data_IF_385056179014
#
_entry.id   IF_385056179014
#
_cell.length_a   1.000
_cell.length_b   1.000
_cell.length_c   1.000
_cell.angle_alpha   90.00
_cell.angle_beta   90.00
_cell.angle_gamma   90.00
#
_symmetry.space_group_name_H-M   'P 1'
#
loop_
_entity.id
_entity.type
_entity.pdbx_description
1 polymer ?
#
# COMPACT_ATOMS: atom_id res chain seq x y z
N UNK A 1 -14.32 -13.40 6.57
CA UNK A 1 -12.71 -13.91 7.58
C UNK A 1 -11.95 -13.30 6.79
N UNK A 2 -11.23 -12.28 6.50
CA UNK A 2 -9.50 -11.90 5.39
C UNK A 2 -8.60 -12.65 5.96
N UNK A 3 -7.91 -13.20 5.02
CA UNK A 3 -6.46 -14.01 5.16
C UNK A 3 -5.92 -12.78 5.33
N UNK A 4 -4.86 -13.00 6.73
CA UNK A 4 -4.11 -11.98 7.10
C UNK A 4 -2.69 -12.37 7.45
N UNK A 5 -1.55 -11.90 7.89
CA UNK A 5 -0.44 -12.36 8.17
C UNK A 5 0.01 -11.69 9.83
N UNK A 6 0.20 -12.94 10.58
CA UNK A 6 0.70 -12.64 11.65
C UNK A 6 2.01 -13.04 11.83
N UNK A 7 3.52 -12.32 12.08
CA UNK A 7 4.73 -12.55 12.14
C UNK A 7 5.53 -13.80 11.50
N UNK A 8 4.95 -13.79 9.97
CA UNK A 8 5.18 -14.03 8.90
C UNK A 8 4.51 -15.99 8.70
N UNK A 9 3.35 -15.75 9.42
CA UNK A 9 2.31 -17.02 9.46
C UNK A 9 1.31 -16.69 8.96
N UNK A 10 0.01 -17.17 7.76
CA UNK A 10 -0.65 -16.99 7.44
C UNK A 10 -2.01 -16.76 8.66
N UNK A 11 -2.91 -16.40 8.80
CA UNK A 11 -3.64 -16.30 9.36
C UNK A 11 -5.32 -15.86 9.31
N UNK A 12 -6.32 -16.26 9.75
CA UNK A 12 -7.85 -16.08 9.12
C UNK A 12 -8.03 -14.81 10.52
N UNK A 13 -8.45 -13.55 10.05
CA UNK A 13 -8.62 -12.22 10.62
C UNK A 13 -10.42 -12.47 11.28
N UNK A 14 -10.93 -11.18 11.42
CA UNK A 14 -12.62 -11.66 12.34
C UNK A 14 -13.27 -10.87 11.71
N UNK A 15 -14.49 -10.91 10.95
CA UNK A 15 -14.98 -10.09 10.33
C UNK A 15 -14.59 -8.89 9.43
N UNK A 16 -14.97 -7.68 9.76
CA UNK A 16 -14.48 -6.40 8.87
C UNK A 16 -12.82 -6.03 9.00
N UNK A 17 -12.11 -6.52 8.20
CA UNK A 17 -10.80 -5.71 8.08
C UNK A 17 -10.42 -4.62 9.28
N UNK A 18 -11.06 -3.19 9.05
CA UNK A 18 -10.84 -2.32 10.21
C UNK A 18 -11.33 -2.22 11.23
N UNK A 19 -12.18 -3.28 11.56
CA UNK A 19 -12.56 -3.53 13.07
C UNK A 19 -11.11 -4.37 13.83
N UNK A 20 -10.95 -5.61 12.75
CA UNK A 20 -9.89 -6.20 13.21
C UNK A 20 -8.69 -6.58 13.57
N UNK A 21 -8.35 -5.32 12.32
CA UNK A 21 -7.02 -4.73 12.79
C UNK A 21 -6.51 -3.35 13.91
N UNK A 22 -7.84 -2.89 14.16
CA UNK A 22 -8.28 -1.86 15.80
C UNK A 22 -8.14 -3.10 16.72
N UNK A 23 -8.86 -4.23 16.91
CA UNK A 23 -9.06 -5.41 17.92
C UNK A 23 -7.40 -5.39 18.06
N UNK A 24 -6.57 -6.28 17.23
CA UNK A 24 -5.32 -6.08 17.46
C UNK A 24 -4.40 -5.26 18.27
N UNK A 25 -4.46 -3.85 17.61
CA UNK A 25 -4.28 -2.88 17.92
C UNK A 25 -4.63 -2.28 19.80
N UNK A 26 -5.69 -2.07 20.03
CA UNK A 26 -6.18 -2.26 21.31
C UNK A 26 -5.50 -3.28 22.37
N UNK A 27 -5.43 -4.63 21.80
CA UNK A 27 -4.68 -5.31 22.06
C UNK A 27 -3.11 -5.23 22.46
N UNK A 28 -2.54 -4.72 21.44
CA UNK A 28 -0.90 -4.20 21.69
C UNK A 28 -0.80 -3.08 22.63
N UNK A 29 -1.89 -2.75 22.57
CA UNK A 29 -1.83 -1.28 23.20
C UNK A 29 -1.92 -1.22 25.06
N UNK A 30 -2.99 -2.33 25.28
CA UNK A 30 -3.30 -2.81 26.55
C UNK A 30 -1.60 -3.92 27.01
N UNK A 31 -1.39 -4.93 26.27
CA UNK A 31 -0.35 -5.79 26.66
C UNK A 31 0.82 -4.83 26.91
N UNK A 32 1.23 -3.73 26.47
CA UNK A 32 2.60 -2.54 26.11
C UNK A 32 1.96 -1.32 27.12
N UNK A 33 1.08 -1.09 27.63
CA UNK A 33 0.55 -0.09 28.99
C UNK A 33 1.57 0.53 29.51
N UNK A 34 2.61 -0.60 30.42
CA UNK A 34 3.67 -0.48 31.24
C UNK A 34 4.53 -0.10 30.74
N UNK A 35 4.98 -0.22 29.22
CA UNK A 35 6.37 0.33 28.92
C UNK A 35 5.99 1.35 27.43
N UNK A 36 6.75 2.29 27.09
CA UNK A 36 6.53 2.61 25.60
C UNK A 36 6.60 2.22 24.17
N UNK A 37 5.40 2.51 23.38
CA UNK A 37 5.48 1.59 22.41
C UNK A 37 5.34 2.42 21.15
N UNK A 38 5.34 1.85 19.93
CA UNK A 38 5.01 2.51 18.56
C UNK A 38 3.82 1.23 17.85
N UNK A 39 2.82 1.82 17.85
CA UNK A 39 1.42 1.24 17.19
C UNK A 39 1.14 1.79 15.98
N UNK A 40 1.64 1.11 14.66
CA UNK A 40 1.31 1.68 13.41
C UNK A 40 0.43 0.70 12.99
N UNK A 41 -1.32 1.45 12.82
CA UNK A 41 -2.19 0.99 12.14
C UNK A 41 -2.16 1.35 11.15
N UNK A 42 -2.16 0.57 9.70
CA UNK A 42 -2.76 0.94 8.81
C UNK A 42 -3.77 0.25 7.57
N UNK A 43 -4.86 1.01 8.32
CA UNK A 43 -5.99 0.52 7.56
C UNK A 43 -6.06 0.92 6.16
N UNK A 44 -6.71 -0.13 5.27
CA UNK A 44 -6.80 -0.20 4.10
C UNK A 44 -8.01 0.39 3.43
N UNK A 45 -8.83 1.19 3.65
CA UNK A 45 -9.75 2.13 3.91
C UNK A 45 -9.56 3.23 3.81
N UNK A 46 -10.22 4.04 3.06
CA UNK A 46 -11.58 3.87 2.05
C UNK A 46 -10.89 3.83 0.51
N UNK A 47 -9.62 2.40 0.72
CA UNK A 47 -9.74 2.05 -0.86
C UNK A 47 -10.69 1.14 -1.30
N UNK A 48 -10.58 0.89 -2.47
CA UNK A 48 -11.62 -0.27 -3.19
C UNK A 48 -10.55 -1.34 -2.04
N UNK A 49 -11.76 -2.50 -3.03
CA UNK A 49 -13.33 -2.78 -3.38
C UNK A 49 -13.94 -2.03 -2.25
N UNK A 50 -14.92 -1.47 -3.38
CA UNK A 50 -16.19 -0.39 -2.10
C UNK A 50 -17.18 -1.52 -1.41
N UNK A 51 -16.77 -1.70 0.05
CA UNK A 51 -16.83 -2.74 1.17
C UNK A 51 -17.01 -2.00 2.35
N UNK A 52 -18.29 -2.03 3.04
CA UNK A 52 -18.77 -1.66 4.11
C UNK A 52 -19.80 -2.11 4.67
N UNK A 53 -19.70 -2.91 6.57
CA UNK A 53 -20.75 -3.33 6.76
C UNK A 53 -22.08 -2.76 7.01
N UNK A 54 -23.33 -2.72 6.24
CA UNK A 54 -24.27 -2.54 6.29
C UNK A 54 -24.75 -1.96 7.11
N UNK A 55 -24.39 -1.49 8.65
CA UNK A 55 -24.42 -0.61 9.86
C UNK A 55 -24.36 0.51 9.43
N UNK A 56 -23.06 0.65 8.39
CA UNK A 56 -22.60 2.31 7.70
C UNK A 56 -22.93 2.31 6.86
N UNK A 57 -23.45 1.47 5.80
CA UNK A 57 -23.74 1.96 4.32
C UNK A 57 -25.32 2.41 4.26
N UNK A 58 -26.39 2.26 5.32
CA UNK A 58 -27.48 2.75 5.25
C UNK A 58 -27.54 4.07 5.48
N UNK A 59 -26.88 4.48 6.59
CA UNK A 59 -27.19 5.87 6.74
C UNK A 59 -26.50 7.12 5.51
N UNK A 60 -25.56 6.47 4.94
CA UNK A 60 -25.28 6.87 3.09
C UNK A 60 -25.78 6.14 1.73
N UNK A 61 -26.98 5.81 2.03
CA UNK A 61 -27.44 4.81 0.80
C UNK A 61 -27.65 5.95 -0.12
N UNK A 62 -28.54 6.37 0.50
CA UNK A 62 -29.47 7.61 0.18
C UNK A 62 -29.22 9.07 0.23
N UNK A 63 -27.91 9.27 0.91
CA UNK A 63 -27.33 10.62 1.46
C UNK A 63 -27.28 11.39 0.24
N UNK A 64 -27.39 12.79 0.08
CA UNK A 64 -27.66 13.53 -0.80
C UNK A 64 -26.18 14.12 -0.89
N UNK A 65 -24.72 13.83 -2.47
CA UNK A 65 -23.88 14.58 -1.90
C UNK A 65 -23.74 16.05 -2.36
N UNK A 66 -23.36 16.75 -0.93
CA UNK A 66 -23.31 17.83 -1.14
C UNK A 66 -22.13 18.89 -1.34
N UNK A 67 -20.65 17.72 -1.07
CA UNK A 67 -20.02 18.37 -1.59
C UNK A 67 -19.22 17.41 -2.88
N UNK A 68 -18.89 18.03 -4.09
CA UNK A 68 -18.34 17.33 -5.47
C UNK A 68 -17.06 17.32 -5.48
N UNK A 69 -16.10 16.51 -6.34
CA UNK A 69 -14.98 16.82 -6.98
C UNK A 69 -15.11 17.78 -7.90
N UNK A 70 -13.68 18.15 -8.15
CA UNK A 70 -13.62 19.23 -9.01
C UNK A 70 -13.56 19.22 -10.50
N UNK A 71 -14.21 17.38 -10.57
CA UNK A 71 -14.75 17.26 -11.85
C UNK A 71 -15.65 16.43 -11.55
N UNK A 72 -17.20 16.88 -10.91
CA UNK A 72 -18.26 16.35 -10.65
C UNK A 72 -18.94 15.50 -11.45
N UNK A 73 -18.57 15.46 -13.01
CA UNK A 73 -18.94 14.71 -14.14
C UNK A 73 -18.81 13.41 -14.00
N UNK A 74 -17.43 13.15 -13.58
CA UNK A 74 -16.78 11.86 -13.43
C UNK A 74 -16.70 11.57 -11.83
N UNK A 75 -17.69 12.16 -10.72
CA UNK A 75 -17.91 12.00 -9.59
C UNK A 75 -18.58 10.44 -9.99
N UNK A 76 -18.41 9.63 -9.31
CA UNK A 76 -19.32 7.97 -9.41
C UNK A 76 -20.17 7.78 -7.66
N UNK A 77 -21.50 8.63 -7.58
CA UNK A 77 -22.31 9.02 -5.96
C UNK A 77 -22.12 7.49 -5.61
N UNK A 78 -21.98 6.22 -6.05
CA UNK A 78 -21.99 4.82 -5.75
C UNK A 78 -20.88 4.92 -4.55
N UNK A 79 -19.33 5.04 -5.51
CA UNK A 79 -18.32 4.85 -4.81
C UNK A 79 -18.12 5.82 -3.69
N UNK A 80 -18.51 7.21 -3.88
CA UNK A 80 -18.45 8.47 -2.81
C UNK A 80 -19.22 7.78 -1.69
N UNK A 81 -20.46 7.17 -1.98
CA UNK A 81 -21.36 7.10 -0.68
C UNK A 81 -20.74 6.05 0.48
N UNK A 82 -20.07 4.12 -0.12
CA UNK A 82 -19.48 4.11 -0.16
C UNK A 82 -18.46 4.50 0.93
N UNK A 83 -17.06 5.49 0.09
CA UNK A 83 -15.75 5.55 0.63
C UNK A 83 -16.62 6.74 2.26
N UNK A 84 -17.36 7.37 1.87
CA UNK A 84 -18.10 8.18 2.96
C UNK A 84 -18.69 7.35 4.36
N UNK A 85 -19.00 5.76 3.85
CA UNK A 85 -19.45 4.95 4.73
C UNK A 85 -18.18 4.09 5.16
N UNK A 86 -16.94 3.85 4.54
CA UNK A 86 -15.76 3.36 5.29
C UNK A 86 -15.24 4.56 6.28
N UNK A 87 -15.17 5.53 5.65
CA UNK A 87 -14.61 6.79 6.63
C UNK A 87 -15.32 6.61 8.42
N UNK A 88 -16.62 6.60 8.21
CA UNK A 88 -17.49 6.62 9.03
C UNK A 88 -17.23 5.12 10.21
N UNK A 89 -16.53 4.00 9.63
CA UNK A 89 -16.57 2.99 10.19
C UNK A 89 -14.57 3.08 10.74
N UNK A 90 -13.55 4.27 10.20
CA UNK A 90 -12.26 4.70 10.14
C UNK A 90 -12.65 5.46 11.73
N UNK A 91 -13.69 6.42 11.61
CA UNK A 91 -13.58 7.44 12.19
C UNK A 91 -14.14 6.62 13.91
N UNK A 92 -15.01 5.14 13.97
CA UNK A 92 -15.30 4.76 15.27
C UNK A 92 -14.35 4.12 15.56
N UNK A 93 -13.42 3.56 14.96
CA UNK A 93 -12.12 2.86 15.20
C UNK A 93 -10.67 3.63 15.75
N UNK A 94 -10.61 4.52 15.22
CA UNK A 94 -10.40 5.85 15.79
C UNK A 94 -10.68 6.17 17.34
N UNK A 95 -12.13 6.48 17.29
CA UNK A 95 -12.17 6.41 18.93
C UNK A 95 -12.35 5.65 19.75
N UNK A 96 -12.31 4.76 18.98
CA UNK A 96 -12.31 2.90 19.94
C UNK A 96 -10.85 3.12 20.77
N UNK A 97 -9.56 3.34 19.88
CA UNK A 97 -8.25 3.39 20.27
C UNK A 97 -7.93 4.85 21.03
N UNK A 98 -8.81 5.75 20.85
CA UNK A 98 -8.84 7.42 21.65
C UNK A 98 -9.04 6.77 22.91
N UNK A 99 -10.61 5.89 23.13
CA UNK A 99 -11.08 5.60 24.67
C UNK A 99 -10.03 4.66 25.46
N UNK A 100 -9.46 3.43 24.77
CA UNK A 100 -8.46 3.19 25.50
C UNK A 100 -7.25 3.23 25.73
N UNK A 101 -6.88 4.87 24.96
CA UNK A 101 -5.89 5.40 25.91
C UNK A 101 -6.04 6.34 26.77
N UNK A 102 -7.10 6.31 27.02
CA UNK A 102 -8.06 6.97 27.95
C UNK A 102 -8.41 6.10 29.47
N UNK A 103 -9.26 4.96 28.77
CA UNK A 103 -9.24 4.02 29.87
C UNK A 103 -7.87 3.30 30.95
N UNK A 104 -6.99 3.45 29.83
CA UNK A 104 -5.78 2.55 30.52
C UNK A 104 -4.85 4.13 31.20
N UNK A 105 -5.14 5.32 31.08
CA UNK A 105 -4.68 6.58 31.50
C UNK A 105 -3.09 6.56 30.13
N UNK A 106 -3.15 6.77 29.07
CA UNK A 106 -2.08 6.92 28.47
C UNK A 106 -2.41 8.05 28.09
N UNK A 107 -3.28 8.60 27.58
CA UNK A 107 -3.53 9.43 26.69
C UNK A 107 -2.80 10.62 26.81
N UNK A 108 -2.14 10.97 28.22
CA UNK A 108 -1.45 12.23 27.56
C UNK A 108 0.15 12.56 27.66
N UNK A 109 0.38 11.19 27.83
CA UNK A 109 1.73 9.65 27.64
C UNK A 109 2.08 9.61 26.04
N UNK A 110 1.02 9.85 25.36
CA UNK A 110 0.91 9.19 24.03
C UNK A 110 1.05 10.14 22.79
N UNK A 111 1.43 10.22 21.73
CA UNK A 111 1.32 11.03 20.65
C UNK A 111 0.66 10.25 19.96
N UNK A 112 -0.28 10.89 19.30
CA UNK A 112 -1.67 9.77 18.38
C UNK A 112 -1.25 10.72 16.86
N UNK A 113 -0.96 10.34 15.93
CA UNK A 113 -1.13 10.96 14.81
C UNK A 113 -2.11 9.79 13.89
N UNK A 114 -2.65 10.67 12.93
CA UNK A 114 -3.63 10.26 12.06
C UNK A 114 -3.32 11.33 10.65
N UNK A 115 -3.14 10.79 9.75
CA UNK A 115 -2.94 10.64 8.27
C UNK A 115 -3.46 9.81 6.99
N UNK A 116 -2.84 10.64 5.74
CA UNK A 116 -3.68 9.42 4.52
C UNK A 116 -2.44 9.58 3.84
N UNK A 117 -2.18 8.13 3.14
CA UNK A 117 -1.28 7.93 2.34
C UNK A 117 -1.16 9.06 0.98
N UNK A 118 -2.23 9.12 0.76
CA UNK A 118 -2.59 9.88 -1.10
C UNK A 118 -3.87 10.45 -1.11
N UNK A 119 -3.89 11.05 -1.83
CA UNK A 119 -5.08 11.55 -2.32
C UNK A 119 -6.32 10.63 -2.47
N UNK A 120 -7.26 11.00 -3.06
CA UNK A 120 -8.52 9.73 -2.99
C UNK A 120 -8.26 8.96 -4.51
N UNK A 121 -8.62 7.61 -4.48
CA UNK A 121 -8.89 6.55 -5.12
C UNK A 121 -10.21 6.60 -6.56
N UNK A 122 -10.70 7.95 -6.17
CA UNK A 122 -11.99 8.29 -7.15
C UNK A 122 -12.39 9.70 -7.27
N UNK A 123 -12.86 10.03 -7.70
CA UNK A 123 -13.22 12.01 -8.41
C UNK A 123 -14.30 12.56 -7.12
N UNK A 124 -14.28 11.62 -6.06
CA UNK A 124 -14.92 12.48 -4.69
C UNK A 124 -14.48 13.67 -4.43
N UNK A 125 -15.09 14.13 -3.92
CA UNK A 125 -14.49 15.88 -3.32
C UNK A 125 -13.29 15.59 -2.04
N UNK A 126 -12.22 16.40 -2.37
CA UNK A 126 -11.13 16.64 -2.13
C UNK A 126 -10.62 17.96 -1.44
N UNK A 127 -11.45 18.90 -1.49
CA UNK A 127 -11.25 20.10 -1.03
C UNK A 127 -11.45 20.99 -2.30
N UNK A 128 -11.60 20.51 -3.14
CA UNK A 128 -12.16 21.51 -4.70
C UNK A 128 -10.77 21.37 -5.14
N UNK A 129 -9.39 20.37 -4.93
CA UNK A 129 -8.16 20.16 -5.39
C UNK A 129 -8.43 19.71 -6.48
N UNK A 130 -7.62 20.00 -7.66
CA UNK A 130 -6.88 19.83 -9.06
C UNK A 130 -6.67 18.04 -8.45
N UNK A 131 -6.83 16.88 -9.52
CA UNK A 131 -6.45 15.23 -9.36
C UNK A 131 -6.86 14.64 -8.26
N UNK A 132 -6.38 13.33 -8.18
CA UNK A 132 -6.88 12.47 -7.55
C UNK A 132 -5.48 11.53 -7.03
N UNK A 133 -6.09 10.51 -6.09
CA UNK A 133 -4.50 9.37 -6.20
C UNK A 133 -3.54 9.06 -7.54
N UNK A 134 -3.03 8.99 -7.81
CA UNK A 134 -1.61 8.64 -8.74
C UNK A 134 -1.17 9.80 -9.94
N UNK A 135 -1.71 11.31 -9.07
CA UNK A 135 -1.25 12.73 -9.76
C UNK A 135 -0.62 13.26 -8.74
N UNK A 136 0.20 14.61 -9.37
CA UNK A 136 1.24 15.42 -8.57
C UNK A 136 0.43 16.64 -8.56
N UNK A 137 -1.05 16.40 -8.70
CA UNK A 137 -1.23 17.91 -8.68
C UNK A 137 -1.99 17.96 -7.21
N UNK A 138 -2.18 19.00 -6.33
CA UNK A 138 -2.86 19.04 -5.10
C UNK A 138 -4.09 18.13 -4.66
N UNK A 139 -4.49 17.77 -5.23
CA UNK A 139 -5.42 17.02 -5.03
C UNK A 139 -4.71 15.22 -4.89
N UNK A 140 -3.64 15.00 -5.31
CA UNK A 140 -3.48 14.00 -5.43
C UNK A 140 -2.32 13.44 -4.26
N UNK A 141 -1.59 14.99 -3.48
CA UNK A 141 -1.05 14.63 -2.72
C UNK A 141 -0.62 15.34 -1.52
N UNK A 142 -2.01 16.43 -1.31
CA UNK A 142 -1.91 16.88 -0.40
C UNK A 142 -3.43 16.01 0.39
N UNK A 143 -2.95 15.92 2.03
CA UNK A 143 -3.98 15.07 2.78
C UNK A 143 -4.11 15.29 4.01
N UNK A 144 -4.79 14.96 4.83
CA UNK A 144 -5.31 15.29 6.01
C UNK A 144 -3.86 15.29 7.41
N UNK A 145 -3.41 15.55 8.08
CA UNK A 145 -2.74 15.30 9.30
C UNK A 145 -2.98 15.76 10.37
N UNK A 146 -3.21 14.82 11.31
CA UNK A 146 -3.54 15.10 12.66
C UNK A 146 -2.57 14.66 13.65
N UNK A 147 -2.04 15.53 14.83
CA UNK A 147 -1.00 15.06 15.88
C UNK A 147 -1.86 15.44 16.97
N UNK A 148 -2.31 14.92 18.04
CA UNK A 148 -2.63 14.56 19.23
C UNK A 148 -1.72 14.21 20.33
N UNK A 149 -1.51 15.43 21.50
CA UNK A 149 -0.51 15.11 22.22
C UNK A 149 -1.02 15.87 23.37
N UNK A 150 -1.89 15.46 24.24
CA UNK A 150 -2.41 15.99 25.30
C UNK A 150 -1.67 16.62 26.58
N UNK A 151 -1.17 18.22 27.15
CA UNK A 151 -0.64 18.40 27.99
C UNK A 151 -0.03 19.48 27.62
N UNK A 152 0.91 19.03 25.83
CA UNK A 152 2.35 19.49 25.41
C UNK A 152 1.86 20.04 23.93
N UNK A 153 0.70 19.39 23.12
CA UNK A 153 0.65 20.75 21.81
C UNK A 153 -1.01 21.10 22.62
N UNK A 154 -1.03 22.83 22.58
CA UNK A 154 -2.39 23.35 22.62
C UNK A 154 -3.18 23.06 21.57
N UNK A 155 -4.58 22.50 21.98
CA UNK A 155 -5.63 22.25 21.32
C UNK A 155 -6.26 23.05 20.29
N UNK A 156 -6.53 22.51 19.23
CA UNK A 156 -6.89 23.27 17.83
C UNK A 156 -5.49 24.48 17.15
N UNK A 157 -4.60 24.09 17.85
CA UNK A 157 -3.27 24.54 16.86
C UNK A 157 -3.00 24.36 15.49
N UNK A 158 -3.15 24.87 14.83
CA UNK A 158 -2.39 25.08 13.21
C UNK A 158 -1.57 25.32 12.94
N UNK A 159 -0.58 24.57 12.07
CA UNK A 159 0.79 24.82 11.42
C UNK A 159 0.21 24.87 9.75
N UNK A 160 0.08 26.58 9.89
CA UNK A 160 -0.19 26.77 8.18
C UNK A 160 1.39 26.35 7.25
N UNK A 161 2.21 26.20 7.77
CA UNK A 161 4.02 26.02 6.91
C UNK A 161 3.66 24.63 6.13
N UNK A 162 4.56 24.28 4.98
CA UNK A 162 4.04 23.42 4.25
C UNK A 162 4.55 22.44 4.81
N UNK A 163 4.13 21.32 5.01
CA UNK A 163 4.77 20.03 5.76
C UNK A 163 4.70 18.57 5.26
N UNK A 164 5.25 17.70 4.83
CA UNK A 164 5.35 16.21 4.36
C UNK A 164 5.54 15.24 4.66
N UNK A 165 5.16 14.08 4.86
CA UNK A 165 5.22 13.03 5.16
C UNK A 165 6.64 12.24 5.89
N UNK A 166 7.40 13.09 5.10
CA UNK A 166 8.97 13.37 5.10
C UNK A 166 9.63 13.86 6.55
N UNK A 167 8.62 14.91 7.01
CA UNK A 167 9.24 15.25 8.37
C UNK A 167 8.89 14.53 9.56
N UNK A 168 8.04 13.51 9.07
CA UNK A 168 7.10 12.04 10.52
C UNK A 168 8.51 12.01 11.29
N UNK A 169 9.26 11.35 10.57
CA UNK A 169 10.17 10.38 10.62
C UNK A 169 11.35 11.58 12.19
N UNK A 170 11.50 12.52 11.62
CA UNK A 170 12.18 13.77 12.39
C UNK A 170 11.41 14.01 13.29
N UNK A 171 10.00 14.16 12.96
CA UNK A 171 9.42 15.02 14.14
C UNK A 171 9.38 14.21 15.48
N UNK A 172 8.99 12.89 15.33
CA UNK A 172 8.54 11.81 15.98
C UNK A 172 9.62 11.38 17.10
N UNK A 173 10.67 11.20 16.32
CA UNK A 173 11.94 11.02 17.00
C UNK A 173 12.48 12.10 17.43
N UNK A 174 12.63 12.85 17.39
CA UNK A 174 12.64 14.40 18.31
C UNK A 174 11.96 14.48 19.50
N UNK A 175 10.55 14.21 19.32
CA UNK A 175 9.40 14.46 20.08
C UNK A 175 9.07 13.46 21.48
N UNK A 176 10.16 12.23 20.88
CA UNK A 176 10.09 10.50 21.12
C UNK A 176 11.44 10.77 22.50
N UNK A 177 12.41 11.44 21.64
CA UNK A 177 13.67 11.39 23.01
C UNK A 177 14.64 10.36 22.18
N UNK A 178 13.95 9.79 21.16
CA UNK A 178 14.90 8.68 20.17
C UNK A 178 16.21 9.12 19.49
N UNK A 179 17.21 8.31 19.90
CA UNK A 179 18.65 9.39 18.74
C UNK A 179 18.15 8.71 17.23
N UNK A 180 18.14 9.10 16.06
CA UNK A 180 18.17 8.73 15.04
C UNK A 180 19.56 7.92 14.58
N UNK A 181 19.46 7.06 13.84
CA UNK A 181 20.24 6.10 14.08
C UNK A 181 20.30 6.19 12.34
N UNK A 182 22.06 6.25 11.55
CA UNK A 182 22.28 6.51 10.35
C UNK A 182 22.80 7.71 10.24
N UNK A 183 23.91 8.12 9.29
CA UNK A 183 24.60 9.31 8.97
C UNK A 183 23.80 10.06 7.86
N UNK A 184 22.97 9.25 6.92
CA UNK A 184 22.15 9.56 6.02
C UNK A 184 21.65 11.05 6.23
N UNK A 185 21.49 11.86 5.81
CA UNK A 185 20.84 13.14 5.07
C UNK A 185 19.21 12.90 5.19
N UNK A 186 18.19 13.64 6.19
CA UNK A 186 16.70 13.75 5.94
C UNK A 186 16.30 14.56 5.12
N UNK A 187 15.54 14.26 4.27
CA UNK A 187 14.63 15.32 3.59
C UNK A 187 13.94 16.36 4.22
N UNK A 188 13.20 15.55 5.38
CA UNK A 188 12.17 15.86 6.19
C UNK A 188 13.01 16.45 7.36
N UNK A 189 12.06 17.75 8.01
CA UNK A 189 12.59 18.95 9.43
C UNK A 189 11.43 17.99 10.44
N UNK A 190 12.19 18.56 11.65
CA UNK A 190 11.31 18.41 12.84
C UNK A 190 10.09 19.31 12.85
N UNK A 191 8.61 18.90 12.67
CA UNK A 191 7.51 19.98 13.22
C UNK A 191 7.58 20.18 14.55
N UNK A 192 8.06 19.52 15.14
CA UNK A 192 8.32 19.98 17.10
C UNK A 192 8.30 21.54 17.65
N UNK A 193 9.14 22.36 16.98
CA UNK A 193 8.68 24.21 17.67
C UNK A 193 7.80 24.23 16.86
N UNK A 194 7.30 23.85 15.81
CA UNK A 194 5.34 24.52 15.27
C UNK A 194 4.65 24.05 16.29
N UNK A 195 4.65 22.68 16.88
CA UNK A 195 4.00 21.62 17.18
C UNK A 195 3.74 22.52 18.65
N UNK A 196 4.74 22.78 19.20
CA UNK A 196 4.69 23.10 20.78
C UNK A 196 4.76 24.85 20.63
N UNK A 197 4.28 25.58 19.87
CA UNK A 197 3.76 26.77 19.76
C UNK A 197 5.23 27.29 20.16
N UNK A 198 6.40 27.33 19.84
CA UNK A 198 7.75 27.86 20.07
C UNK A 198 8.32 28.83 18.75
N UNK A 199 7.86 29.87 18.85
CA UNK A 199 8.63 30.82 17.86
C UNK A 199 9.94 30.74 17.33
N UNK A 200 10.39 29.91 16.33
CA UNK A 200 11.05 29.79 15.18
C UNK A 200 11.53 30.31 14.24
N UNK A 201 12.32 30.62 13.45
CA UNK A 201 12.43 31.04 12.34
C UNK A 201 12.69 29.92 11.41
N UNK A 202 11.57 29.74 10.44
CA UNK A 202 10.95 28.47 10.12
C UNK A 202 11.27 28.54 8.67
N UNK A 203 12.22 27.68 7.69
CA UNK A 203 12.81 27.80 6.80
C UNK A 203 12.03 27.61 5.70
N UNK A 204 12.22 28.62 4.39
CA UNK A 204 11.62 28.56 3.38
C UNK A 204 11.90 27.29 2.77
N UNK A 205 11.46 26.04 2.14
CA UNK A 205 11.29 24.94 1.97
C UNK A 205 10.87 24.50 0.71
N UNK A 206 10.86 23.66 -0.01
CA UNK A 206 10.48 22.94 -1.38
C UNK A 206 10.27 21.21 -1.24
N UNK A 207 9.06 21.34 -1.45
CA UNK A 207 8.71 19.58 -1.09
C UNK A 207 8.49 18.89 -2.69
N UNK A 208 9.08 18.06 -3.22
CA UNK A 208 9.22 17.39 -4.70
C UNK A 208 8.13 16.11 -4.57
N UNK A 209 7.21 16.47 -5.92
CA UNK A 209 6.55 14.86 -5.86
C UNK A 209 7.01 14.48 -7.47
N UNK A 210 6.79 12.57 -7.20
CA UNK A 210 7.16 12.04 -8.32
C UNK A 210 6.84 11.04 -8.38
N UNK A 211 6.17 11.04 -9.80
CA UNK A 211 5.66 9.68 -10.42
C UNK A 211 6.41 9.28 -12.08
N UNK A 212 6.24 7.82 -12.37
CA UNK A 212 6.58 7.75 -13.47
C UNK A 212 7.60 8.50 -14.58
N UNK A 213 8.74 9.61 -13.88
CA UNK A 213 9.63 10.51 -14.36
C UNK A 213 8.93 12.23 -14.72
N UNK A 214 7.36 11.67 -14.42
CA UNK A 214 6.96 13.60 -13.83
C UNK A 214 7.35 13.64 -12.42
N UNK A 215 7.82 15.32 -12.23
CA UNK A 215 8.24 15.45 -10.70
C UNK A 215 7.37 17.09 -11.17
N UNK A 216 6.74 17.25 -9.98
CA UNK A 216 5.68 18.63 -9.60
C UNK A 216 6.92 19.10 -8.06
N UNK A 217 6.72 20.42 -8.05
CA UNK A 217 7.47 21.30 -6.82
C UNK A 217 6.42 21.91 -5.85
N UNK A 218 6.55 22.27 -4.96
CA UNK A 218 6.05 23.07 -4.13
C UNK A 218 6.53 23.70 -2.74
N UNK A 219 6.58 24.97 -2.72
CA UNK A 219 6.93 26.09 -2.15
C UNK A 219 5.75 26.39 -0.89
N UNK A 220 5.96 27.46 -0.27
CA UNK A 220 4.94 27.85 1.01
C UNK A 220 3.85 28.38 0.02
N UNK A 221 3.95 28.83 -0.74
CA UNK A 221 3.03 29.67 -1.75
C UNK A 221 2.72 28.89 -3.06
N UNK A 222 3.59 28.55 -3.74
CA UNK A 222 3.37 28.21 -5.14
C UNK A 222 3.57 26.85 -5.54
N UNK A 223 2.87 26.38 -6.44
CA UNK A 223 3.30 24.95 -6.82
C UNK A 223 3.67 25.12 -8.46
N UNK A 224 4.47 24.55 -8.84
CA UNK A 224 5.21 23.89 -10.23
C UNK A 224 4.31 22.85 -10.34
N UNK A 225 3.72 22.76 -11.61
CA UNK A 225 3.03 21.12 -11.69
C UNK A 225 4.13 20.42 -13.01
N UNK A 226 3.51 19.27 -13.29
CA UNK A 226 4.92 18.33 -14.20
C UNK A 226 4.59 18.70 -15.34
N UNK A 227 3.84 19.33 -15.95
CA UNK A 227 3.75 20.35 -16.81
C UNK A 227 4.51 21.25 -17.17
N UNK A 228 5.16 22.12 -16.27
CA UNK A 228 5.83 23.50 -15.96
C UNK A 228 4.74 24.47 -15.66
N UNK A 229 4.01 24.52 -15.35
CA UNK A 229 2.24 25.56 -15.08
C UNK A 229 2.80 25.90 -13.88
N UNK A 230 2.99 26.97 -13.26
CA UNK A 230 3.25 27.63 -12.10
C UNK A 230 1.92 27.80 -11.28
N UNK A 231 1.05 27.87 -10.74
CA UNK A 231 0.07 28.14 -9.33
C UNK A 231 0.04 28.75 -7.79
N UNK A 232 -0.44 29.85 -7.76
CA UNK A 232 -0.28 30.51 -6.36
C UNK A 232 -1.72 29.80 -5.61
N UNK A 233 -0.73 29.01 -4.47
CA UNK A 233 -2.02 27.87 -4.02
C UNK A 233 -2.52 28.68 -2.78
N UNK A 234 -2.14 29.66 -2.41
CA UNK A 234 -3.11 30.77 -1.45
C UNK A 234 -4.41 30.82 -2.32
N UNK A 235 -3.77 31.59 -3.28
CA UNK A 235 -5.33 32.20 -3.83
C UNK A 235 -6.14 30.86 -4.99
N UNK A 236 -5.17 29.60 -5.17
CA UNK A 236 -6.52 29.16 -6.05
C UNK A 236 -6.07 27.91 -5.73
N UNK A 237 -6.18 27.07 -4.40
CA UNK A 237 -5.91 25.23 -3.84
C UNK A 237 -6.34 24.60 -5.04
N UNK A 238 -7.25 25.18 -6.25
CA UNK A 238 -7.53 23.92 -7.40
C UNK A 238 -6.95 24.46 -8.40
N UNK A 239 -5.72 24.84 -8.86
CA UNK A 239 -4.79 25.17 -9.75
C UNK A 239 -5.70 25.30 -10.87
N UNK A 240 -6.74 26.51 -11.03
CA UNK A 240 -7.10 26.49 -12.11
C UNK A 240 -6.56 27.85 -12.80
N UNK A 241 -5.69 29.05 -12.34
CA UNK A 241 -5.20 29.84 -13.07
C UNK A 241 -4.00 29.56 -13.13
N UNK A 242 -3.15 29.68 -14.58
CA UNK A 242 -1.22 29.36 -14.74
C UNK A 242 -1.00 30.63 -14.47
N UNK A 243 -0.29 31.13 -13.41
CA UNK A 243 0.33 32.59 -13.13
C UNK A 243 1.75 32.53 -13.96
N UNK A 244 2.53 31.43 -14.61
CA UNK A 244 3.59 31.44 -15.25
C UNK A 244 3.93 32.63 -16.09
N UNK A 245 3.02 33.22 -16.83
CA UNK A 245 3.35 34.59 -17.76
C UNK A 245 3.49 35.77 -16.65
N UNK A 246 2.67 35.91 -15.50
CA UNK A 246 3.24 36.86 -14.65
C UNK A 246 3.92 36.66 -13.44
N UNK A 247 4.94 35.39 -13.38
CA UNK A 247 6.09 34.92 -12.43
C UNK A 247 6.80 34.53 -13.34
N UNK A 248 7.55 34.62 -14.29
CA UNK A 248 8.36 34.41 -15.33
C UNK A 248 9.34 33.57 -14.72
N UNK A 249 10.64 34.71 -13.46
CA UNK A 249 11.42 34.57 -12.83
C UNK A 249 11.04 33.03 -11.77
N UNK A 250 10.03 33.26 -11.01
CA UNK A 250 10.15 32.12 -10.25
C UNK A 250 9.63 31.04 -10.73
N UNK A 251 8.73 30.55 -12.03
CA UNK A 251 8.72 29.60 -12.82
C UNK A 251 9.83 28.75 -13.38
N UNK A 252 10.98 29.45 -13.83
CA UNK A 252 12.23 29.31 -14.20
C UNK A 252 12.69 28.93 -12.88
N UNK A 253 12.65 29.71 -11.81
CA UNK A 253 13.39 29.23 -10.59
C UNK A 253 13.36 27.43 -10.00
N UNK A 254 11.88 27.41 -10.35
CA UNK A 254 11.28 26.14 -9.90
C UNK A 254 11.52 24.82 -11.01
N UNK A 255 11.31 25.48 -12.27
CA UNK A 255 11.29 24.88 -12.93
C UNK A 255 13.31 24.32 -12.84
N UNK A 256 14.21 24.83 -12.55
CA UNK A 256 15.82 24.59 -12.70
C UNK A 256 15.85 23.73 -11.36
N UNK A 257 15.28 24.06 -10.29
CA UNK A 257 15.07 23.29 -9.03
C UNK A 257 14.55 21.18 -9.21
N UNK A 258 13.51 21.25 -9.80
CA UNK A 258 13.00 20.39 -10.54
C UNK A 258 14.28 19.45 -11.24
N UNK A 259 14.74 20.21 -11.94
CA UNK A 259 16.01 19.61 -13.10
C UNK A 259 16.98 19.26 -11.96
N UNK A 260 17.01 19.96 -11.10
CA UNK A 260 18.57 19.77 -10.09
C UNK A 260 17.98 18.56 -8.93
N UNK A 261 16.89 18.51 -9.15
CA UNK A 261 16.05 17.42 -7.64
C UNK A 261 16.04 16.05 -8.64
N UNK A 262 15.80 15.56 -10.28
CA UNK A 262 16.13 14.78 -10.80
C UNK A 262 17.58 14.69 -10.93
N UNK A 263 18.03 15.32 -10.97
CA UNK A 263 19.74 14.71 -11.37
C UNK A 263 19.97 14.33 -9.93
N UNK A 264 19.96 14.75 -9.10
CA UNK A 264 20.33 14.27 -7.39
C UNK A 264 19.68 13.01 -7.12
N UNK A 265 18.08 12.53 -6.88
CA UNK A 265 17.28 11.72 -6.66
C UNK A 265 17.01 10.83 -7.78
N UNK A 266 16.78 10.90 -9.18
CA UNK A 266 16.73 9.21 -9.94
C UNK A 266 18.30 9.20 -11.20
N UNK A 267 18.85 9.28 -10.67
CA UNK A 267 19.88 8.77 -11.45
C UNK A 267 19.79 7.27 -12.39
N UNK A 268 20.08 7.83 -13.66
CA UNK A 268 19.50 6.95 -14.66
C UNK A 268 19.07 5.33 -14.38
N UNK A 269 18.48 5.03 -13.99
CA UNK A 269 18.43 3.20 -13.91
C UNK A 269 17.96 2.58 -15.31
N UNK A 270 18.90 2.56 -16.39
CA UNK A 270 18.50 2.10 -17.90
C UNK A 270 17.56 1.30 -18.01
N UNK A 271 17.14 0.16 -16.89
CA UNK A 271 15.84 -0.60 -17.01
C UNK A 271 15.96 -0.63 -15.08
N UNK A 272 14.88 -0.67 -14.90
CA UNK A 272 14.34 -1.16 -13.73
C UNK A 272 14.19 -2.54 -13.21
N UNK A 273 15.89 -2.92 -13.72
CA UNK A 273 15.75 -4.25 -13.09
C UNK A 273 16.02 -5.12 -11.89
N UNK A 274 15.34 -4.64 -11.04
CA UNK A 274 15.36 -5.28 -9.72
C UNK A 274 14.43 -6.84 -9.31
N UNK A 275 15.47 -7.81 -9.16
CA UNK A 275 14.93 -9.26 -9.02
C UNK A 275 14.18 -9.00 -7.73
N UNK A 276 13.61 -10.27 -7.37
CA UNK A 276 13.21 -10.16 -6.21
C UNK A 276 13.61 -11.67 -5.30
N UNK A 277 14.20 -10.62 -4.32
CA UNK A 277 15.21 -11.30 -2.97
C UNK A 277 15.19 -12.37 -2.48
N UNK A 278 15.34 -13.26 -2.44
CA UNK A 278 14.90 -14.94 -1.78
C UNK A 278 16.15 -15.10 -0.26
N UNK A 279 15.53 -16.11 0.42
CA UNK A 279 16.30 -16.60 1.71
C UNK A 279 17.60 -15.88 1.88
N UNK A 280 16.87 -14.37 2.51
CA UNK A 280 18.05 -13.82 3.19
C UNK A 280 17.13 -14.78 5.13
N UNK A 281 19.00 -15.04 5.82
CA UNK A 281 18.94 -15.41 7.01
C UNK A 281 18.31 -15.09 8.04
N UNK A 282 18.38 -13.59 7.89
CA UNK A 282 17.36 -13.23 8.88
C UNK A 282 15.88 -12.73 8.85
N UNK A 283 15.35 -12.88 7.73
CA UNK A 283 13.68 -13.68 6.89
C UNK A 283 13.80 -14.60 6.30
N UNK A 284 13.40 -16.14 6.65
CA UNK A 284 13.89 -17.11 5.84
C UNK A 284 13.16 -17.41 5.02
N UNK A 285 11.61 -16.81 5.49
CA UNK A 285 10.05 -16.98 4.26
C UNK A 285 10.04 -15.84 3.49
N UNK A 286 10.04 -16.33 1.92
CA UNK A 286 9.51 -15.05 0.96
C UNK A 286 8.43 -15.90 0.31
N UNK A 287 7.67 -14.92 0.54
CA UNK A 287 6.54 -15.30 -0.73
C UNK A 287 6.65 -14.58 -1.77
N UNK A 288 6.36 -15.54 -3.22
CA UNK A 288 6.39 -14.87 -4.33
C UNK A 288 4.99 -14.94 -5.20
N UNK A 289 4.26 -13.74 -4.75
CA UNK A 289 2.76 -13.74 -5.48
C UNK A 289 2.90 -13.53 -6.74
N UNK A 290 1.29 -14.11 -7.51
CA UNK A 290 1.00 -13.72 -8.91
C UNK A 290 1.49 -12.48 -9.50
N UNK A 291 1.22 -11.05 -8.26
CA UNK A 291 1.48 -9.77 -8.96
C UNK A 291 2.59 -9.42 -9.80
N UNK A 292 3.41 -9.96 -8.89
CA UNK A 292 5.24 -10.24 -9.24
C UNK A 292 5.20 -11.47 -10.01
N UNK A 293 5.15 -11.95 -10.67
CA UNK A 293 5.27 -13.22 -11.73
C UNK A 293 4.55 -12.48 -12.86
N UNK A 294 5.64 -13.33 -13.99
CA UNK A 294 4.97 -13.05 -15.61
C UNK A 294 4.75 -14.49 -15.96
N UNK A 295 3.40 -14.32 -16.27
CA UNK A 295 2.68 -15.67 -16.77
C UNK A 295 3.11 -15.61 -18.11
N UNK A 296 2.74 -17.06 -18.81
CA UNK A 296 3.67 -16.89 -20.18
C UNK A 296 2.51 -18.55 -20.86
N UNK A 297 1.94 -17.92 -21.85
CA UNK A 297 0.94 -19.07 -23.00
C UNK A 297 -0.03 -18.80 -22.62
N UNK A 298 -1.37 -19.68 -22.20
CA UNK A 298 -2.31 -19.31 -22.05
C UNK A 298 -2.63 -18.39 -20.60
N UNK A 299 -1.86 -18.88 -19.45
CA UNK A 299 -2.00 -18.44 -18.78
C UNK A 299 -2.40 -16.77 -17.90
N UNK A 300 -3.33 -16.40 -17.48
CA UNK A 300 -4.22 -15.24 -17.43
C UNK A 300 -4.55 -15.06 -15.90
N UNK A 301 -4.07 -13.74 -15.40
CA UNK A 301 -4.33 -13.13 -14.37
C UNK A 301 -6.00 -13.08 -14.27
N UNK A 302 -6.94 -13.52 -12.94
CA UNK A 302 -8.05 -13.41 -12.57
C UNK A 302 -8.31 -11.61 -12.46
N UNK A 303 -7.90 -11.09 -12.75
CA UNK A 303 -8.33 -9.57 -12.98
C UNK A 303 -7.09 -8.88 -13.60
N UNK A 304 -7.50 -7.93 -13.74
CA UNK A 304 -6.53 -6.36 -14.14
C UNK A 304 -5.15 -5.90 -13.37
N UNK A 305 -5.97 -5.60 -12.20
CA UNK A 305 -5.31 -4.88 -10.60
C UNK A 305 -4.13 -6.20 -10.30
N UNK A 306 -3.14 -6.49 -10.40
CA UNK A 306 -2.05 -7.69 -10.04
C UNK A 306 -2.46 -7.83 -8.71
N UNK A 307 -2.16 -6.49 -8.36
CA UNK A 307 -1.96 -6.68 -6.99
C UNK A 307 -2.48 -7.81 -5.92
N UNK A 308 -4.45 -7.65 -6.43
CA UNK A 308 -5.48 -8.84 -6.02
C UNK A 308 -5.74 -9.82 -6.59
N UNK A 309 -4.89 -10.10 -7.79
CA UNK A 309 -5.02 -10.90 -8.72
C UNK A 309 -4.32 -12.41 -8.28
N UNK A 310 -4.58 -13.47 -9.07
CA UNK A 310 -4.21 -14.58 -9.38
C UNK A 310 -4.07 -15.10 -10.91
N UNK A 311 -3.40 -16.23 -11.02
CA UNK A 311 -3.43 -16.79 -12.20
C UNK A 311 -4.14 -18.05 -12.34
N UNK A 312 -4.53 -17.56 -13.32
CA UNK A 312 -6.09 -18.95 -13.76
C UNK A 312 -5.49 -19.43 -15.44
N UNK A 313 -6.32 -20.38 -15.83
CA UNK A 313 -6.37 -20.89 -17.62
C UNK A 313 -4.86 -21.42 -17.73
N UNK A 314 -4.12 -22.02 -16.56
CA UNK A 314 -3.31 -22.74 -16.93
C UNK A 314 -3.25 -24.37 -17.54
N UNK A 315 -3.61 -24.39 -18.81
CA UNK A 315 -4.17 -25.55 -19.75
C UNK A 315 -2.92 -26.58 -20.49
N UNK A 316 -1.62 -25.83 -20.39
CA UNK A 316 -0.67 -26.93 -21.66
C UNK A 316 0.36 -26.71 -20.97
N UNK A 317 0.96 -28.00 -21.12
CA UNK A 317 2.84 -28.00 -20.69
C UNK A 317 3.43 -26.84 -21.06
N UNK A 318 3.13 -26.23 -22.55
CA UNK A 318 3.78 -25.48 -22.87
C UNK A 318 3.83 -23.91 -21.72
N UNK A 319 2.77 -24.10 -21.21
CA UNK A 319 2.53 -23.06 -20.30
C UNK A 319 3.34 -22.88 -18.92
N UNK A 320 3.68 -21.42 -18.33
CA UNK A 320 4.63 -21.53 -17.14
C UNK A 320 4.46 -20.08 -16.41
N UNK A 321 5.03 -19.94 -15.72
CA UNK A 321 5.03 -18.60 -14.66
C UNK A 321 6.43 -18.98 -14.14
N UNK A 322 6.67 -17.44 -14.51
CA UNK A 322 8.14 -16.99 -13.75
C UNK A 322 7.80 -15.86 -12.76
N UNK A 323 9.34 -16.13 -11.98
CA UNK A 323 10.03 -15.12 -11.01
C UNK A 323 11.40 -14.93 -11.65
N UNK A 324 11.29 -13.36 -12.02
CA UNK A 324 13.16 -13.04 -11.62
C UNK A 324 13.58 -13.29 -10.25
N UNK A 325 14.16 -14.02 -9.59
CA UNK A 325 14.45 -14.23 -7.88
C UNK A 325 15.98 -13.65 -8.31
N UNK A 326 16.63 -12.96 -6.94
CA UNK A 326 17.85 -13.31 -6.17
C UNK A 326 17.59 -14.19 -5.52
N UNK A 327 18.82 -14.97 -5.39
CA UNK A 327 19.35 -16.05 -4.59
C UNK A 327 20.07 -15.79 -3.25
N UNK A 328 19.79 -14.87 -2.17
CA UNK A 328 20.95 -14.22 -1.32
C UNK A 328 22.00 -15.40 -0.47
N UNK A 329 21.34 -16.24 0.13
CA UNK A 329 21.88 -17.43 0.26
C UNK A 329 21.82 -18.89 -0.01
N UNK A 330 23.14 -19.71 -0.65
CA UNK A 330 22.63 -21.26 -1.18
C UNK A 330 22.26 -22.15 0.09
N UNK A 331 21.38 -22.87 -0.14
CA UNK A 331 20.73 -24.11 0.59
C UNK A 331 19.31 -24.88 0.37
N UNK A 332 18.74 -25.24 1.09
CA UNK A 332 17.61 -26.24 1.18
C UNK A 332 16.43 -25.32 1.26
N UNK A 333 15.39 -25.77 0.56
CA UNK A 333 14.17 -24.76 0.67
C UNK A 333 13.13 -25.33 0.98
N UNK A 334 12.55 -25.57 1.52
CA UNK A 334 10.81 -25.67 1.35
C UNK A 334 10.64 -24.88 -0.17
N UNK A 335 9.76 -25.29 -0.56
CA UNK A 335 8.62 -24.62 -1.41
C UNK A 335 7.26 -25.12 -1.56
N UNK A 336 6.30 -24.40 -0.81
CA UNK A 336 4.83 -24.37 -1.49
C UNK A 336 4.30 -23.37 -1.90
N UNK A 337 3.08 -24.32 -2.67
CA UNK A 337 1.74 -23.51 -3.92
C UNK A 337 0.90 -23.38 -3.22
N UNK A 338 0.49 -21.98 -3.36
CA UNK A 338 -0.94 -21.78 -2.72
C UNK A 338 -1.89 -21.73 -3.89
N UNK A 339 -2.81 -22.72 -3.97
CA UNK A 339 -3.88 -23.15 -5.24
C UNK A 339 -4.62 -23.55 -4.84
N UNK A 340 -5.47 -23.59 -5.88
CA UNK A 340 -7.09 -24.08 -6.43
C UNK A 340 -7.34 -25.16 -7.20
N UNK A 341 -7.62 -26.69 -7.63
CA UNK A 341 -7.61 -27.35 -8.07
C UNK A 341 -9.32 -27.33 -8.71
N UNK A 342 -10.32 -28.04 -9.78
CA UNK A 342 -11.25 -28.48 -9.60
C UNK A 342 -10.63 -29.86 -9.64
N UNK A 343 -11.81 -31.10 -9.31
CA UNK A 343 -11.82 -32.50 -9.13
C UNK A 343 -11.46 -33.24 -10.44
N UNK A 344 -12.00 -32.52 -11.57
CA UNK A 344 -11.71 -33.47 -12.76
C UNK A 344 -10.01 -32.95 -13.11
N UNK A 345 -9.37 -32.32 -12.56
CA UNK A 345 -8.23 -31.32 -13.06
C UNK A 345 -7.12 -31.97 -12.24
N UNK A 346 -7.29 -33.21 -10.91
CA UNK A 346 -6.76 -33.80 -10.29
C UNK A 346 -5.73 -34.80 -10.76
N UNK A 347 -4.40 -34.55 -10.41
CA UNK A 347 -3.18 -35.71 -11.01
C UNK A 347 -2.43 -34.78 -12.28
N UNK A 348 -2.63 -33.82 -12.61
CA UNK A 348 -1.39 -32.60 -13.25
C UNK A 348 -0.46 -32.83 -12.26
N UNK A 349 1.06 -33.36 -13.10
CA UNK A 349 2.32 -33.35 -12.29
C UNK A 349 2.87 -32.04 -12.72
N UNK A 350 3.17 -30.96 -12.30
CA UNK A 350 4.09 -30.20 -11.97
C UNK A 350 5.89 -30.03 -11.49
N UNK A 351 6.57 -28.88 -12.43
CA UNK A 351 7.58 -28.70 -11.56
C UNK A 351 8.20 -27.16 -11.62
N UNK A 352 8.58 -26.78 -10.29
CA UNK A 352 9.31 -25.84 -9.84
C UNK A 352 11.09 -25.80 -9.56
N UNK A 353 11.56 -25.10 -10.54
CA UNK A 353 13.02 -25.02 -10.94
C UNK A 353 14.07 -23.37 -11.05
N UNK A 354 14.68 -23.84 -10.76
CA UNK A 354 15.81 -22.21 -11.09
C UNK A 354 17.25 -23.04 -11.00
N UNK A 355 17.86 -22.59 -12.44
CA UNK A 355 19.36 -22.56 -12.60
C UNK A 355 19.63 -24.23 -12.39
N UNK A 356 19.10 -25.21 -13.04
CA UNK A 356 19.24 -26.44 -13.17
C UNK A 356 18.79 -27.59 -12.36
N UNK A 357 18.40 -26.58 -10.97
CA UNK A 357 17.56 -27.29 -9.70
C UNK A 357 16.39 -27.51 -9.70
N UNK A 358 15.43 -28.87 -9.95
CA UNK A 358 14.26 -28.95 -9.84
C UNK A 358 13.54 -29.99 -9.11
N UNK A 359 12.43 -29.51 -8.41
CA UNK A 359 11.67 -30.02 -7.91
C UNK A 359 10.18 -30.36 -8.06
N UNK A 360 8.95 -31.81 -8.23
CA UNK A 360 8.32 -32.38 -8.94
C UNK A 360 7.34 -32.32 -7.77
N UNK A 361 6.17 -32.35 -8.31
CA UNK A 361 5.07 -33.15 -7.46
C UNK A 361 3.91 -32.91 -7.98
N UNK A 362 2.82 -33.59 -7.20
CA UNK A 362 1.29 -34.08 -8.24
C UNK A 362 0.20 -33.57 -7.86
N UNK A 363 -0.56 -32.69 -8.14
CA UNK A 363 -1.56 -32.25 -7.47
C UNK A 363 -2.82 -33.38 -7.11
N UNK A 364 -2.83 -33.92 -5.78
CA UNK A 364 -3.51 -34.98 -5.41
C UNK A 364 -5.01 -34.87 -4.54
N UNK A 365 -5.03 -33.65 -4.84
CA UNK A 365 -6.29 -33.23 -3.85
C UNK A 365 -6.77 -32.51 -4.56
N UNK A 366 -8.19 -32.51 -4.70
CA UNK A 366 -8.90 -31.07 -4.83
C UNK A 366 -9.35 -29.73 -4.14
N UNK A 367 -9.92 -28.51 -4.84
CA UNK A 367 -9.82 -28.16 -3.45
C UNK A 367 -10.16 -26.75 -4.12
N UNK A 368 -11.38 -26.34 -4.97
CA UNK A 368 -12.17 -25.39 -5.75
C UNK A 368 -13.52 -24.67 -5.04
N UNK A 369 -13.20 -23.99 -4.43
CA UNK A 369 -13.71 -22.90 -3.50
C UNK A 369 -14.69 -22.11 -4.73
N UNK A 370 -15.59 -21.26 -4.55
CA UNK A 370 -16.39 -20.54 -5.17
C UNK A 370 -15.25 -19.17 -4.95
N UNK A 371 -15.79 -18.08 -6.03
CA UNK A 371 -15.33 -16.98 -5.50
C UNK A 371 -15.96 -15.60 -4.75
N UNK A 372 -15.83 -15.35 -3.74
CA UNK A 372 -16.73 -14.54 -2.57
C UNK A 372 -16.03 -12.94 -2.76
N UNK A 373 -17.21 -12.13 -2.28
CA UNK A 373 -16.77 -10.97 -2.25
C UNK A 373 -17.81 -9.81 -3.08
N UNK A 374 -18.26 -10.53 -3.83
CA UNK A 374 -19.15 -9.90 -4.91
C UNK A 374 -20.44 -9.61 -3.98
N UNK A 375 -21.20 -10.38 -3.09
CA UNK A 375 -21.99 -10.53 -2.19
C UNK A 375 -21.66 -8.93 -1.25
N UNK A 376 -20.67 -8.25 -0.79
CA UNK A 376 -20.20 -7.36 0.05
C UNK A 376 -19.56 -5.89 -0.78
N UNK A 377 -20.30 -5.72 -2.18
CA UNK A 377 -19.96 -5.05 -2.98
C UNK A 377 -20.84 -4.03 -3.36
N UNK A 378 -20.64 -2.90 -2.52
CA UNK A 378 -21.62 -1.64 -3.30
C UNK A 378 -21.60 -1.03 -4.29
N UNK A 379 -20.53 -1.33 -5.07
CA UNK A 379 -20.16 -0.89 -6.19
C UNK A 379 -19.95 -1.64 -6.94
N UNK A 380 -19.94 -2.53 -7.98
CA UNK A 380 -19.08 -3.83 -8.78
C UNK A 380 -17.57 -3.28 -9.13
N UNK A 381 -16.78 -4.20 -8.87
CA UNK A 381 -15.45 -3.80 -9.13
C UNK A 381 -15.22 -3.79 -10.56
N UNK A 382 -14.15 -2.89 -11.02
CA UNK A 382 -13.94 -2.31 -12.23
C UNK A 382 -12.43 -3.29 -12.91
N UNK A 383 -11.18 -3.37 -12.03
CA UNK A 383 -9.84 -4.07 -12.02
C UNK A 383 -9.63 -4.94 -10.68
N UNK A 384 -10.37 -5.15 -9.74
CA UNK A 384 -10.20 -6.09 -8.35
C UNK A 384 -10.09 -7.50 -8.51
N UNK A 385 -9.93 -8.19 -8.29
CA UNK A 385 -9.78 -9.70 -8.50
C UNK A 385 -11.13 -10.34 -7.22
N UNK A 386 -12.15 -10.90 -7.42
CA UNK A 386 -12.84 -11.74 -6.35
C UNK A 386 -11.79 -12.64 -5.56
N UNK A 387 -12.15 -13.06 -4.73
CA UNK A 387 -11.44 -14.17 -4.05
C UNK A 387 -11.86 -14.96 -3.44
N UNK A 388 -11.12 -16.25 -3.65
CA UNK A 388 -11.59 -17.73 -3.14
C UNK A 388 -9.89 -18.18 -2.09
N UNK A 389 -10.48 -18.85 -1.50
CA UNK A 389 -9.68 -19.75 -0.67
C UNK A 389 -8.53 -20.73 -1.12
N UNK A 390 -7.26 -20.49 -1.08
CA UNK A 390 -6.03 -21.08 -1.64
C UNK A 390 -5.80 -21.89 -0.74
N UNK A 391 -5.30 -23.53 -1.16
CA UNK A 391 -4.68 -24.35 -0.02
C UNK A 391 -2.93 -24.53 -0.38
N UNK A 392 -2.20 -24.62 0.54
CA UNK A 392 -0.92 -25.09 0.28
C UNK A 392 -0.76 -26.60 -0.01
N UNK A 393 -0.10 -26.58 -1.40
CA UNK A 393 0.59 -28.04 -2.05
C UNK A 393 2.18 -27.69 -1.37
N UNK A 394 2.47 -28.33 -0.64
CA UNK A 394 3.73 -28.44 0.15
C UNK A 394 4.86 -29.76 -1.27
N UNK A 395 5.78 -28.71 -1.64
CA UNK A 395 6.76 -29.64 -2.42
C UNK A 395 7.94 -30.13 -1.30
N UNK A 396 8.57 -30.90 -1.49
CA UNK A 396 10.14 -31.56 -0.90
C UNK A 396 10.71 -30.36 -0.99
N UNK A 397 12.07 -30.81 -0.39
CA UNK A 397 12.91 -29.70 -0.32
C UNK A 397 13.78 -29.10 -1.93
N UNK A 398 13.86 -28.19 -2.36
CA UNK A 398 14.70 -27.85 -3.48
C UNK A 398 16.30 -26.98 -3.37
N UNK A 399 16.96 -27.45 -3.51
CA UNK A 399 17.90 -27.11 -3.27
C UNK A 399 18.23 -25.94 -4.08
N UNK A 400 18.87 -24.63 -3.74
CA UNK A 400 18.74 -23.45 -4.44
C UNK A 400 20.77 -22.93 -4.03
N UNK A 401 21.27 -22.21 -5.44
CA UNK A 401 22.27 -22.17 -5.08
C UNK A 401 22.34 -20.01 -5.02
N UNK A 402 23.41 -20.03 -4.64
CA UNK A 402 23.13 -18.32 -4.79
C UNK A 402 23.44 -17.49 -6.50
N UNK A 403 22.69 -16.80 -6.73
CA UNK A 403 22.43 -16.09 -7.68
C UNK A 403 21.28 -15.58 -8.18
N UNK A 404 20.96 -15.13 -9.78
CA UNK A 404 20.08 -14.13 -10.41
C UNK A 404 19.45 -15.65 -10.93
N UNK A 405 18.00 -15.82 -11.54
CA UNK A 405 17.87 -16.11 -12.23
C UNK A 405 16.08 -16.47 -11.99
N UNK A 406 15.72 -17.42 -13.25
CA UNK A 406 14.08 -17.08 -13.28
C UNK A 406 14.00 -18.55 -12.75
N UNK A 407 13.15 -18.28 -11.04
CA UNK A 407 12.47 -19.37 -10.73
C UNK A 407 10.95 -19.98 -11.84
N UNK A 408 11.22 -20.95 -12.15
CA UNK A 408 10.00 -21.47 -13.30
C UNK A 408 8.94 -22.31 -12.72
N UNK A 409 7.74 -21.87 -12.57
CA UNK A 409 6.77 -23.33 -12.23
C UNK A 409 6.17 -23.34 -13.73
N UNK A 410 5.87 -24.52 -13.82
CA UNK A 410 5.78 -25.58 -14.96
C UNK A 410 4.94 -26.93 -15.14
N UNK A 411 4.54 -27.50 -16.15
CA UNK A 411 3.46 -28.53 -16.18
C UNK A 411 4.15 -29.54 -16.81
N UNK A 412 4.63 -30.86 -16.39
CA UNK A 412 4.77 -31.83 -16.91
C UNK A 412 3.92 -32.88 -17.83
N UNK A 413 2.37 -32.53 -16.96
CA UNK A 413 1.39 -33.56 -17.69
C UNK A 413 0.12 -32.12 -16.92
N UNK A 414 -0.73 -32.49 -17.83
CA UNK A 414 -2.17 -31.88 -17.54
C UNK A 414 -3.07 -33.20 -17.56
N UNK A 415 -3.60 -33.72 -16.18
CA UNK A 415 -4.88 -34.71 -16.18
C UNK A 415 -6.06 -34.43 -16.21
N UNK A 416 -6.59 -33.09 -16.92
CA UNK A 416 -8.03 -32.70 -17.17
C UNK A 416 -7.60 -31.54 -18.08
N UNK A 417 -9.02 -30.69 -17.93
CA UNK A 417 -8.91 -28.90 -18.78
C UNK A 417 -7.76 -28.67 -18.09
N UNK A 418 -7.21 -28.26 -16.98
CA UNK A 418 -6.53 -27.40 -16.23
C UNK A 418 -5.40 -28.16 -15.65
N UNK A 419 -4.51 -27.50 -15.32
CA UNK A 419 -3.69 -28.00 -14.21
C UNK A 419 -3.92 -27.11 -12.55
N UNK A 420 -4.14 -25.96 -12.38
CA UNK A 420 -4.29 -25.26 -10.93
C UNK A 420 -4.51 -23.54 -11.26
N UNK A 421 -5.30 -23.00 -10.67
CA UNK A 421 -5.13 -21.46 -10.22
C UNK A 421 -3.62 -21.91 -9.01
N UNK A 422 -2.62 -20.38 -9.20
CA UNK A 422 -1.80 -20.69 -8.59
C UNK A 422 -1.83 -18.72 -7.86
N UNK A 423 -1.74 -18.47 -6.60
CA UNK A 423 -1.61 -17.53 -6.17
C UNK A 423 -0.35 -17.05 -5.67
N UNK A 424 -0.02 -18.37 -5.12
CA UNK A 424 1.53 -17.40 -4.90
C UNK A 424 2.80 -18.68 -4.88
N UNK A 425 3.99 -18.70 -4.24
CA UNK A 425 4.59 -19.80 -4.44
C UNK A 425 5.62 -18.94 -3.29
N UNK A 426 5.93 -20.15 -1.81
CA UNK A 426 6.53 -19.54 -0.98
C UNK A 426 7.56 -20.20 -0.58
N UNK A 427 9.05 -19.83 -0.59
CA UNK A 427 10.20 -20.64 -0.38
C UNK A 427 10.50 -20.34 1.35
N UNK A 428 11.22 -21.03 1.67
CA UNK A 428 11.45 -21.41 2.87
C UNK A 428 13.30 -21.95 3.15
N UNK A 429 13.70 -21.03 3.64
CA UNK A 429 15.00 -21.24 4.03
C UNK A 429 15.41 -22.49 5.31
N UNK A 430 15.76 -23.45 5.02
CA UNK A 430 15.95 -24.28 6.43
C UNK A 430 16.74 -24.80 6.58
N UNK A 431 18.28 -24.81 6.03
CA UNK A 431 19.37 -25.32 6.18
C UNK A 431 20.57 -24.59 5.38
N UNK A 432 21.08 -23.95 5.87
CA UNK A 432 22.46 -22.99 4.60
C UNK A 432 23.52 -23.57 5.26
#
# INVERSE_FOLDING_TARGET
DPLLERNGEPVRGKGYITDDLTDHALAFIEQNRNRPFFCYVPYNTPHSPFQVPDRFYDGFRDKPLVMLGSEPEREEPGKTRCALAMCENIDENVGRILRKLEELALADRTIVLYFSDNGPNSWRWNGGMKGRKGSLDEGGVRVPLLIRWPGHIKPGTRIPQIAGAIDLLPTLTDMAGVARVGNKPLDGMSLRPLLLGKKTAWPDRMIFSHQNGMVSVRTQRYRLDAAGRLFDMEKDSGQNRDVSRENPELQDRLARAVSRWKEEVLPNPPDDDRPFPVGDSSFPVTTLPARDAVPHGLIRRSASAPNCSFFTDWRSVDDRITWDVEVATAGSYEAVINYTCAKQDVGSTIELGFEGSTIRATVTEDHDPPLVGAEFDRVPREGESYVKDFKPLRLRVLRLEKGRGALTLRALSVAGVRVMDVRSVTLTLKEH
#
